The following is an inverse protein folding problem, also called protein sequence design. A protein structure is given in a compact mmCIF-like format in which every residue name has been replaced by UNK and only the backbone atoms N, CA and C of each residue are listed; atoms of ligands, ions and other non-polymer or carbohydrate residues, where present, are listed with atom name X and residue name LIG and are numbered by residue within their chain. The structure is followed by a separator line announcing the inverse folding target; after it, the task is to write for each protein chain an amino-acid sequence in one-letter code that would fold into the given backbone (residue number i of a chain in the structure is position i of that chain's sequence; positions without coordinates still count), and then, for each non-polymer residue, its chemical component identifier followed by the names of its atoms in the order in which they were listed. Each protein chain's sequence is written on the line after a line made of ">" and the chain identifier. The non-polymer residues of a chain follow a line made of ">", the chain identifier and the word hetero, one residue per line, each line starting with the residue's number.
data_IF_999692254334
#
_entry.id   IF_999692254334
#
_cell.length_a   1.000
_cell.length_b   1.000
_cell.length_c   1.000
_cell.angle_alpha   90.00
_cell.angle_beta   90.00
_cell.angle_gamma   90.00
#
_symmetry.space_group_name_H-M   'P 1'
#
loop_
_entity.id
_entity.type
_entity.pdbx_description
1 polymer ?
#
# COMPACT_ATOMS: atom_id res chain seq x y z
N UNK A 1 -7.94 -0.67 10.11
CA UNK A 1 -6.99 -1.81 9.49
C UNK A 1 -5.55 -1.81 10.72
N UNK A 2 -5.83 -2.84 11.26
CA UNK A 2 -4.94 -3.35 12.20
C UNK A 2 -2.66 -2.75 11.89
N UNK A 3 -2.26 -2.26 13.04
CA UNK A 3 -0.79 -1.78 12.45
C UNK A 3 -0.25 -3.14 11.63
N UNK A 4 -0.32 -4.21 12.19
CA UNK A 4 0.15 -5.56 11.87
C UNK A 4 -0.09 -5.86 10.66
N UNK A 5 -0.90 -5.37 10.01
CA UNK A 5 -1.39 -5.94 8.22
C UNK A 5 -0.42 -4.97 7.37
N UNK A 6 -0.30 -3.55 8.45
CA UNK A 6 0.65 -2.84 7.22
C UNK A 6 1.96 -3.55 7.17
N UNK A 7 2.75 -4.21 8.00
CA UNK A 7 4.13 -4.59 7.54
C UNK A 7 3.92 -6.03 7.24
N UNK A 8 2.87 -6.47 6.22
CA UNK A 8 2.68 -7.57 5.76
C UNK A 8 2.24 -6.80 4.05
N UNK A 9 2.03 -5.97 3.85
CA UNK A 9 0.98 -5.42 2.89
C UNK A 9 2.08 -4.41 1.98
N UNK A 10 2.28 -5.05 0.65
CA UNK A 10 3.10 -4.03 0.02
C UNK A 10 1.88 -3.20 -1.53
N UNK A 11 2.47 -2.81 -2.13
CA UNK A 11 2.21 -2.09 -3.58
C UNK A 11 1.56 -2.83 -4.52
N UNK A 12 -0.20 -2.84 -4.28
CA UNK A 12 -0.72 -4.00 -5.69
C UNK A 12 -0.17 -3.66 -7.09
N UNK A 13 0.17 -2.39 -7.48
CA UNK A 13 0.49 -2.15 -8.62
C UNK A 13 1.65 -2.92 -9.46
N UNK A 14 1.83 -3.38 -10.37
CA UNK A 14 2.39 -4.80 -10.92
C UNK A 14 4.03 -4.46 -11.37
N UNK A 15 4.07 -3.24 -11.45
CA UNK A 15 5.34 -2.87 -11.66
C UNK A 15 6.04 -2.40 -10.43
N UNK A 16 5.39 -2.53 -9.37
CA UNK A 16 5.87 -2.15 -7.81
C UNK A 16 6.39 -3.44 -7.53
N UNK A 17 6.53 -4.54 -8.17
CA UNK A 17 6.38 -5.88 -7.54
C UNK A 17 8.06 -6.32 -6.85
N UNK A 18 8.81 -5.96 -7.90
CA UNK A 18 10.23 -5.47 -7.58
C UNK A 18 11.19 -4.93 -7.29
N UNK A 19 10.26 -3.51 -7.15
CA UNK A 19 10.87 -2.33 -6.24
C UNK A 19 11.12 -3.23 -4.84
N UNK A 20 12.19 -2.57 -4.03
CA UNK A 20 12.13 -2.98 -2.57
C UNK A 20 11.51 -1.31 -1.68
N UNK A 21 11.22 -0.25 -2.67
CA UNK A 21 10.32 0.74 -2.25
C UNK A 21 9.12 0.47 -2.42
N UNK A 22 8.42 -0.50 -2.53
CA UNK A 22 7.07 -0.82 -2.57
C UNK A 22 6.38 -1.27 -1.31
N UNK A 23 7.40 -0.95 -0.21
CA UNK A 23 7.47 -1.52 1.17
C UNK A 23 8.24 -1.07 2.03
N UNK A 24 7.91 -0.40 3.48
CA UNK A 24 6.49 0.10 3.43
C UNK A 24 5.50 0.67 2.90
N UNK A 25 4.12 0.47 2.43
CA UNK A 25 3.26 1.45 2.75
C UNK A 25 3.65 2.81 3.88
N UNK A 26 3.78 3.97 3.42
CA UNK A 26 3.75 5.14 4.60
C UNK A 26 2.12 5.42 4.40
N UNK A 27 2.24 5.35 5.98
CA UNK A 27 0.66 6.47 5.99
C UNK A 27 0.49 7.65 6.34
N UNK A 28 -0.53 8.39 5.99
CA UNK A 28 -0.92 9.35 5.83
C UNK A 28 -2.11 10.44 6.53
N UNK A 29 -2.19 10.88 7.14
CA UNK A 29 -3.32 11.72 7.58
C UNK A 29 -4.27 10.29 7.96
N UNK A 30 -3.38 9.43 9.22
CA UNK A 30 -3.64 8.54 9.68
C UNK A 30 -4.64 8.95 11.22
N UNK A 31 -6.01 8.15 10.98
CA UNK A 31 -6.78 8.74 12.56
C UNK A 31 -6.89 7.00 13.00
N UNK A 32 -5.99 7.07 14.59
CA UNK A 32 -6.00 6.15 15.12
C UNK A 32 -7.08 5.18 16.24
N UNK A 33 -7.52 4.14 16.68
CA UNK A 33 -8.89 4.05 17.28
C UNK A 33 -7.95 2.63 18.10
N UNK A 34 -7.45 2.78 19.07
CA UNK A 34 -7.36 1.53 19.86
C UNK A 34 -8.39 0.72 20.75
N UNK A 35 -8.36 -1.02 20.56
CA UNK A 35 -9.34 -1.94 20.52
C UNK A 35 -9.17 -2.87 21.70
N UNK A 36 -9.06 -2.66 22.54
CA UNK A 36 -8.49 -3.71 23.40
C UNK A 36 -8.68 -5.11 23.56
N UNK A 37 -7.97 -6.14 23.08
CA UNK A 37 -7.83 -7.34 23.25
C UNK A 37 -7.17 -8.65 24.19
N UNK A 38 -7.86 -9.55 24.07
CA UNK A 38 -7.11 -10.70 25.12
C UNK A 38 -5.77 -10.57 24.58
N UNK A 39 -4.78 -10.30 25.75
CA UNK A 39 -3.48 -10.72 25.84
C UNK A 39 -2.93 -11.78 25.23
N UNK A 40 -2.50 -11.82 24.09
CA UNK A 40 -1.66 -12.97 23.44
C UNK A 40 -0.30 -13.33 23.25
N UNK A 41 0.67 -13.64 24.31
CA UNK A 41 1.84 -13.93 24.00
C UNK A 41 2.67 -14.26 23.33
N UNK A 42 1.93 -16.23 23.14
CA UNK A 42 2.18 -16.67 22.22
C UNK A 42 2.11 -16.64 20.68
N UNK A 43 0.64 -15.62 20.28
CA UNK A 43 0.59 -14.86 19.15
C UNK A 43 1.40 -13.72 18.53
N UNK A 44 2.21 -13.46 19.65
CA UNK A 44 3.33 -12.21 19.41
C UNK A 44 5.08 -13.12 19.34
N UNK A 45 5.11 -13.71 19.63
CA UNK A 45 6.46 -14.83 19.72
C UNK A 45 6.21 -15.58 18.79
N UNK A 46 5.17 -15.93 17.75
CA UNK A 46 5.44 -16.45 16.83
C UNK A 46 4.84 -15.71 15.52
N UNK A 47 4.99 -14.07 15.39
CA UNK A 47 4.53 -13.72 14.30
C UNK A 47 6.07 -12.75 14.23
N UNK A 48 6.32 -12.60 15.42
CA UNK A 48 7.47 -11.59 15.73
C UNK A 48 8.55 -11.59 14.27
N UNK A 49 9.25 -13.45 14.28
CA UNK A 49 10.43 -13.54 13.29
C UNK A 49 9.91 -13.22 11.97
N UNK A 50 7.98 -12.88 11.75
CA UNK A 50 8.00 -12.59 10.28
C UNK A 50 7.57 -11.33 9.91
N UNK A 51 7.77 -10.44 10.87
CA UNK A 51 7.73 -9.03 11.26
C UNK A 51 8.90 -8.48 10.36
N UNK A 52 8.74 -8.16 9.77
CA UNK A 52 9.82 -6.54 9.39
C UNK A 52 10.03 -5.45 10.34
N UNK A 53 11.45 -5.39 11.00
CA UNK A 53 11.55 -4.40 12.27
C UNK A 53 11.60 -3.46 11.51
N UNK A 54 12.58 -2.93 10.67
CA UNK A 54 13.04 -1.63 10.11
C UNK A 54 11.48 -0.77 9.50
N UNK A 55 10.24 -1.63 8.67
CA UNK A 55 9.43 -1.31 8.37
C UNK A 55 8.70 -0.93 9.34
N UNK A 56 8.27 -1.67 10.88
CA UNK A 56 7.62 -1.48 11.88
C UNK A 56 8.16 -0.33 12.15
N UNK A 57 9.35 0.27 12.66
CA UNK A 57 9.56 1.56 12.88
C UNK A 57 9.13 2.06 12.26
N UNK A 58 9.49 2.07 10.77
CA UNK A 58 9.13 3.47 10.07
C UNK A 58 7.68 3.65 10.24
N UNK A 59 6.33 3.05 9.86
CA UNK A 59 4.90 2.79 10.56
C UNK A 59 4.83 3.80 11.93
N UNK A 60 5.43 2.96 12.93
CA UNK A 60 5.13 3.10 14.28
C UNK A 60 5.66 4.99 14.23
N UNK A 61 6.70 5.56 14.06
CA UNK A 61 7.18 6.97 13.55
C UNK A 61 5.78 7.44 12.93
N UNK A 62 5.70 7.35 11.51
CA UNK A 62 4.31 7.73 11.29
C UNK A 62 3.13 8.21 11.56
N UNK A 63 2.74 6.96 12.81
CA UNK A 63 2.05 6.87 13.29
C UNK A 63 1.72 7.91 14.47
N UNK A 64 2.84 8.48 14.71
CA UNK A 64 2.82 9.29 16.35
C UNK A 64 3.42 8.63 17.41
N UNK A 65 3.80 7.08 17.50
CA UNK A 65 4.29 6.56 18.38
C UNK A 65 5.96 6.91 18.65
N UNK A 66 5.99 6.23 20.14
CA UNK A 66 7.21 6.50 20.62
C UNK A 66 8.40 5.59 19.79
N UNK A 67 9.38 6.00 19.46
CA UNK A 67 10.51 5.27 18.57
C UNK A 67 10.89 4.06 19.11
N UNK A 68 10.75 2.81 18.44
CA UNK A 68 10.88 1.32 19.00
C UNK A 68 12.06 1.41 18.79
N UNK A 69 12.78 0.49 19.67
CA UNK A 69 13.99 0.44 19.81
C UNK A 69 14.60 -0.45 19.09
N UNK A 70 16.22 0.16 18.12
CA UNK A 70 17.18 -0.04 17.12
C UNK A 70 16.71 -1.67 16.70
N UNK A 71 16.61 -2.58 17.66
CA UNK A 71 17.14 -3.94 17.75
C UNK A 71 15.91 -4.61 17.88
N UNK A 72 15.68 -5.78 16.87
CA UNK A 72 14.16 -6.72 17.17
C UNK A 72 14.51 -6.94 18.53
N UNK A 73 13.28 -7.23 19.54
CA UNK A 73 13.79 -8.42 21.14
C UNK A 73 13.37 -9.68 20.24
N UNK A 74 14.91 -10.28 20.93
CA UNK A 74 15.26 -11.61 20.70
C UNK A 74 15.34 -12.30 21.71
N UNK A 75 15.37 -13.37 22.30
CA UNK A 75 15.71 -14.52 23.17
C UNK A 75 15.42 -13.98 24.57
N UNK A 76 15.86 -13.84 25.49
CA UNK A 76 15.31 -13.26 26.85
C UNK A 76 14.83 -12.44 26.95
N UNK A 77 14.71 -11.06 25.86
CA UNK A 77 14.27 -10.11 25.56
C UNK A 77 12.49 -10.12 25.24
N UNK A 78 12.16 -11.69 24.78
CA UNK A 78 10.55 -11.80 24.38
C UNK A 78 10.19 -13.09 25.75
N UNK A 79 11.03 -12.89 26.76
CA UNK A 79 10.50 -13.13 28.52
C UNK A 79 9.69 -12.35 28.72
N UNK A 80 10.28 -11.05 28.84
CA UNK A 80 10.01 -10.09 29.48
C UNK A 80 8.29 -9.58 29.05
N UNK A 81 7.38 -9.76 30.17
CA UNK A 81 5.79 -9.94 29.51
C UNK A 81 5.58 -8.17 29.24
N UNK A 82 6.20 -7.58 30.17
CA UNK A 82 6.00 -5.73 29.38
C UNK A 82 6.22 -5.66 28.10
N UNK A 83 7.38 -6.09 27.22
CA UNK A 83 8.14 -6.04 25.61
C UNK A 83 7.00 -6.72 25.54
N UNK A 84 5.91 -7.90 25.49
CA UNK A 84 5.30 -8.47 24.94
C UNK A 84 3.77 -7.66 24.92
N UNK A 85 3.54 -7.32 26.04
CA UNK A 85 2.51 -6.45 25.92
C UNK A 85 2.38 -4.89 25.09
N UNK A 86 3.56 -4.68 25.24
CA UNK A 86 3.64 -3.37 24.42
C UNK A 86 3.36 -3.77 23.23
N UNK A 87 4.39 -4.76 22.51
CA UNK A 87 3.90 -5.00 20.88
C UNK A 87 2.66 -5.52 21.02
N UNK A 88 2.21 -6.18 21.65
CA UNK A 88 0.74 -6.45 21.52
C UNK A 88 -0.64 -5.58 21.50
N UNK A 89 0.09 -4.32 22.29
CA UNK A 89 -0.92 -2.87 21.64
C UNK A 89 -0.89 -2.37 20.67
N UNK A 90 0.47 -2.45 20.11
CA UNK A 90 0.91 -1.49 18.74
C UNK A 90 0.55 -2.87 17.83
N UNK A 91 0.93 -4.03 17.80
CA UNK A 91 0.58 -4.77 16.50
C UNK A 91 -1.38 -5.06 16.62
N UNK A 92 -1.91 -5.22 17.82
CA UNK A 92 -2.95 -5.72 17.37
C UNK A 92 -4.62 -5.06 18.15
N UNK A 93 -4.14 -4.57 19.23
CA UNK A 93 -4.83 -2.85 19.83
C UNK A 93 -5.20 -2.27 18.76
N UNK A 94 -3.78 -1.90 18.31
CA UNK A 94 -3.92 -0.22 17.41
C UNK A 94 -4.32 -0.92 15.76
N UNK A 95 -5.70 -0.09 15.29
CA UNK A 95 -6.07 0.38 14.15
C UNK A 95 -6.40 1.09 13.81
N UNK A 96 -6.11 1.72 12.63
CA UNK A 96 -6.31 3.11 11.68
C UNK A 96 -7.45 2.91 11.05
N UNK A 97 -8.90 3.82 11.64
CA UNK A 97 -9.97 4.01 11.17
C UNK A 97 -10.32 4.80 9.72
N UNK A 98 -9.13 5.43 9.47
CA UNK A 98 -9.28 6.78 8.76
C UNK A 98 -8.23 6.88 8.12
N UNK A 99 -7.64 7.08 6.80
CA UNK A 99 -6.01 7.53 6.23
C UNK A 99 -5.87 7.46 5.20
N UNK A 100 -4.74 7.24 4.85
CA UNK A 100 -4.16 6.83 3.15
C UNK A 100 -2.90 6.28 3.78
N UNK A 101 -2.28 5.12 2.60
CA UNK A 101 -1.38 4.28 2.52
C UNK A 101 -0.69 4.81 1.02
N UNK A 102 0.73 5.44 1.30
CA UNK A 102 0.90 6.03 -0.22
C UNK A 102 2.55 4.86 -0.71
N UNK A 103 2.32 4.78 -1.85
CA UNK A 103 3.35 3.57 -2.02
C UNK A 103 4.84 4.74 -2.37
N UNK A 104 5.87 4.09 -1.81
CA UNK A 104 7.58 5.09 -1.75
C UNK A 104 7.96 4.84 -2.98
N UNK A 105 7.41 3.86 -3.99
CA UNK A 105 7.61 3.59 -5.39
C UNK A 105 7.08 4.87 -6.51
N UNK A 106 5.89 4.47 -6.72
CA UNK A 106 4.92 4.77 -7.78
C UNK A 106 3.95 5.47 -7.23
N UNK A 107 4.29 6.27 -5.83
CA UNK A 107 3.28 7.19 -5.54
C UNK A 107 2.16 7.43 -5.23
N UNK A 108 1.10 5.42 -5.29
CA UNK A 108 -0.21 5.51 -5.85
C UNK A 108 -0.61 5.55 -4.09
N UNK A 109 -2.01 6.25 -3.72
CA UNK A 109 -2.19 6.29 -2.76
C UNK A 109 -3.58 5.17 -2.17
N UNK A 110 -3.44 4.00 -1.36
CA UNK A 110 -4.61 3.37 -1.22
C UNK A 110 -5.30 4.37 0.07
N UNK A 111 -6.66 4.61 -0.37
CA UNK A 111 -7.43 5.16 1.20
C UNK A 111 -7.71 3.97 2.03
N UNK A 112 -8.18 4.24 3.38
CA UNK A 112 -8.40 3.38 4.46
C UNK A 112 -9.73 4.27 4.68
N UNK A 113 -10.98 3.36 4.81
CA UNK A 113 -11.84 4.10 5.65
C UNK A 113 -12.77 2.84 6.25
N UNK A 114 -13.65 3.42 7.36
CA UNK A 114 -14.07 2.46 8.43
C UNK A 114 -12.83 1.24 8.39
N UNK A 115 -11.50 1.53 8.84
CA UNK A 115 -10.59 0.44 9.19
C UNK A 115 -10.42 -0.45 7.60
N UNK A 116 -11.07 -0.35 6.77
CA UNK A 116 -11.00 -1.16 5.34
C UNK A 116 -9.61 -0.06 4.59
N UNK A 117 -8.48 -0.96 4.14
CA UNK A 117 -7.46 -0.44 3.65
C UNK A 117 -8.33 -1.05 1.88
N UNK A 118 -8.43 -0.11 1.04
CA UNK A 118 -8.74 -0.17 -0.42
C UNK A 118 -7.65 -0.05 -1.20
N UNK A 119 -7.10 -1.68 -1.69
CA UNK A 119 -6.31 -1.70 -2.50
C UNK A 119 -6.63 -2.52 -4.32
N UNK A 120 -8.09 -1.67 -4.78
CA UNK A 120 -8.79 -1.95 -6.05
C UNK A 120 -7.88 -0.79 -6.93
N UNK A 121 -7.22 -1.55 -7.78
CA UNK A 121 -6.75 -0.49 -8.83
C UNK A 121 -7.27 -0.14 -9.97
N UNK A 122 -7.29 1.01 -10.56
CA UNK A 122 -7.69 1.54 -11.94
C UNK A 122 -7.25 0.56 -12.90
N UNK A 123 -7.97 0.40 -13.91
CA UNK A 123 -7.76 -0.58 -14.76
C UNK A 123 -6.67 -0.47 -15.57
N UNK A 124 -6.32 0.77 -15.97
CA UNK A 124 -5.21 1.31 -16.24
C UNK A 124 -3.59 1.25 -15.46
N UNK A 125 -3.56 0.51 -14.07
CA UNK A 125 -2.52 -0.03 -13.31
C UNK A 125 -2.68 -1.44 -13.20
N UNK A 126 -3.89 -1.35 -13.49
CA UNK A 126 -4.05 -3.23 -13.55
C UNK A 126 -3.05 -4.29 -14.76
N UNK A 127 -3.87 -4.00 -16.41
CA UNK A 127 -3.87 -4.13 -17.12
C UNK A 127 -2.78 -3.45 -18.41
N UNK A 128 -1.77 -4.33 -18.73
CA UNK A 128 -1.04 -3.49 -20.02
C UNK A 128 -1.86 -3.70 -21.08
N UNK A 129 -2.47 -2.17 -21.39
CA UNK A 129 -2.69 -1.66 -22.25
C UNK A 129 -1.19 -0.98 -23.34
N UNK A 130 -0.49 -0.93 -23.01
CA UNK A 130 0.76 -0.14 -23.42
C UNK A 130 1.96 -1.01 -24.68
N UNK A 131 1.28 -2.50 -24.48
CA UNK A 131 2.31 -3.37 -25.81
C UNK A 131 1.26 -3.21 -27.06
N UNK A 132 0.38 -3.19 -27.22
CA UNK A 132 -0.62 -3.69 -28.65
C UNK A 132 -0.78 -2.53 -29.57
N UNK A 133 -1.09 -1.45 -28.85
CA UNK A 133 -1.35 0.06 -29.95
C UNK A 133 0.14 0.78 -30.37
N UNK A 134 1.22 0.45 -29.60
CA UNK A 134 2.54 1.42 -30.26
C UNK A 134 3.06 0.61 -31.12
N UNK A 135 2.81 -0.93 -31.70
CA UNK A 135 3.92 -1.61 -32.67
C UNK A 135 3.28 -3.07 -33.49
N UNK A 136 1.60 -2.36 -33.74
CA UNK A 136 1.10 -2.84 -35.16
C UNK A 136 1.00 -1.30 -35.89
N UNK A 137 1.04 -0.89 -35.64
CA UNK A 137 0.40 0.79 -37.01
C UNK A 137 1.93 1.63 -36.90
N UNK A 138 3.06 1.17 -37.89
CA UNK A 138 3.75 1.82 -38.41
C UNK A 138 3.25 3.32 -38.87
N UNK A 139 3.92 4.26 -38.45
CA UNK A 139 3.39 5.63 -38.28
C UNK A 139 3.34 6.33 -40.06
N UNK A 140 3.66 5.41 -41.19
CA UNK A 140 3.07 5.94 -42.50
C UNK A 140 1.44 5.53 -42.95
N UNK A 141 1.13 4.52 -41.64
CA UNK A 141 -0.60 4.54 -42.07
C UNK A 141 -1.51 5.49 -41.19
N UNK A 142 -1.16 5.61 -40.22
CA UNK A 142 -1.55 7.28 -39.42
C UNK A 142 -1.69 8.27 -40.10
N UNK A 143 -0.86 9.13 -41.12
CA UNK A 143 -1.13 10.09 -41.81
C UNK A 143 -2.12 9.59 -43.20
N UNK A 144 -2.09 8.44 -43.55
CA UNK A 144 -3.44 8.29 -44.64
C UNK A 144 -4.46 8.23 -44.35
N UNK A 145 -4.97 7.84 -42.89
CA UNK A 145 -6.22 7.89 -42.39
C UNK A 145 -6.93 9.70 -42.06
N UNK A 146 -6.29 9.99 -41.87
CA UNK A 146 -5.81 11.66 -41.31
C UNK A 146 -6.47 12.20 -42.23
N UNK A 147 -6.08 12.15 -43.70
CA UNK A 147 -6.29 13.23 -44.57
C UNK A 147 -7.94 12.76 -45.27
N UNK A 148 -8.49 11.81 -44.59
CA UNK A 148 -9.92 11.28 -45.50
C UNK A 148 -10.98 11.92 -44.27
N UNK A 149 -10.57 12.47 -43.48
CA UNK A 149 -12.31 13.00 -42.59
C UNK A 149 -12.25 14.33 -42.45
N UNK A 150 -11.18 15.10 -43.25
CA UNK A 150 -11.78 16.33 -43.70
C UNK A 150 -12.55 16.73 -44.93
N UNK A 151 -13.38 16.23 -45.12
CA UNK A 151 -14.48 16.87 -45.68
C UNK A 151 -15.79 17.72 -45.55
N UNK A 152 -15.63 19.15 -45.12
CA UNK A 152 -17.24 19.69 -44.47
C UNK A 152 -18.37 19.21 -45.70
N UNK A 153 -19.14 18.26 -45.32
CA UNK A 153 -20.21 18.14 -46.02
C UNK A 153 -21.23 19.21 -46.12
N UNK A 154 -21.50 20.35 -47.21
CA UNK A 154 -22.60 21.05 -47.65
C UNK A 154 -23.81 20.16 -47.55
N UNK A 155 -24.89 20.26 -46.68
CA UNK A 155 -26.18 19.63 -46.57
C UNK A 155 -27.14 20.53 -46.69
N UNK A 156 -27.58 20.96 -47.79
CA UNK A 156 -28.42 21.94 -48.50
C UNK A 156 -29.51 20.06 -48.80
N UNK A 157 -31.11 20.62 -47.68
CA UNK A 157 -32.23 21.31 -48.03
C UNK A 157 -32.89 20.14 -48.46
N UNK A 158 -34.52 20.85 -47.69
CA UNK A 158 -35.86 19.78 -48.42
C UNK A 158 -36.26 18.74 -47.56
#
# INVERSE_FOLDING_TARGET
>A
MKVITANFVTCAVKECKTSPASFPLHFNDAELEQQELDFQPEFIRNVLPRIDWEALRTISNELGFPTLPDSKPEGEALDNEQTLKDLHRLLLETHVTEGKLTCGNCGHSYMIKEGIANFLLPSHLGEEYHLFLNNIIPHALFTQIASQIDTPGLGTGF
#
